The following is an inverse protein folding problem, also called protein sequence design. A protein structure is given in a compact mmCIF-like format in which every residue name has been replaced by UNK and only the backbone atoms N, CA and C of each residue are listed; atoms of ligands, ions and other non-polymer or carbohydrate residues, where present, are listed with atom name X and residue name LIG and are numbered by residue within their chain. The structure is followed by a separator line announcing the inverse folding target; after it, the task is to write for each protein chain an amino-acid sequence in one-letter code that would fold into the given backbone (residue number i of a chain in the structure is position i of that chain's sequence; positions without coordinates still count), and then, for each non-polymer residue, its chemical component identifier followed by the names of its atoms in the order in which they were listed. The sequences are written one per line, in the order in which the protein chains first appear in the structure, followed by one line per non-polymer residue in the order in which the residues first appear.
data_IF_710532673697
#
_entry.id   IF_710532673697
#
_cell.length_a   1.000
_cell.length_b   1.000
_cell.length_c   1.000
_cell.angle_alpha   90.00
_cell.angle_beta   90.00
_cell.angle_gamma   90.00
#
_symmetry.space_group_name_H-M   'P 1'
#
loop_
_entity.id
_entity.type
_entity.pdbx_description
1 polymer ?
#
# COMPACT_ATOMS: atom_id res chain seq x y z
N UNK A 1 -37.79 7.16 2.47
CA UNK A 1 -36.51 6.72 2.21
C UNK A 1 -35.96 4.89 2.62
N UNK A 2 -35.18 4.40 2.08
CA UNK A 2 -35.66 3.11 2.01
C UNK A 2 -35.06 2.95 3.30
N UNK A 3 -34.78 2.16 4.27
CA UNK A 3 -34.40 1.54 5.50
C UNK A 3 -32.84 1.34 5.17
N UNK A 4 -32.27 2.10 5.48
CA UNK A 4 -30.91 1.93 5.99
C UNK A 4 -30.81 0.28 6.61
N UNK A 5 -30.65 -0.58 6.16
CA UNK A 5 -30.21 -1.61 7.45
C UNK A 5 -28.33 -1.28 7.09
N UNK A 6 -27.89 -1.47 7.85
CA UNK A 6 -26.38 -1.06 8.12
C UNK A 6 -25.58 -2.62 7.90
N UNK A 7 -26.32 -2.92 6.85
CA UNK A 7 -25.92 -4.72 6.53
C UNK A 7 -24.29 -4.57 6.41
N UNK A 8 -23.23 -5.43 7.40
CA UNK A 8 -21.89 -5.70 6.81
C UNK A 8 -21.51 -7.14 7.36
N UNK A 9 -20.84 -7.56 6.07
CA UNK A 9 -20.56 -8.34 6.66
C UNK A 9 -18.89 -8.71 6.88
N UNK A 10 -18.91 -9.10 8.43
CA UNK A 10 -17.30 -9.06 8.66
C UNK A 10 -17.23 -10.08 9.90
N UNK A 11 -15.87 -10.46 9.50
CA UNK A 11 -15.37 -11.93 10.20
C UNK A 11 -15.22 -11.89 11.78
N UNK A 12 -15.22 -10.78 12.42
CA UNK A 12 -15.06 -10.47 13.63
C UNK A 12 -16.72 -10.54 14.17
N UNK A 13 -17.88 -10.23 13.25
CA UNK A 13 -19.38 -10.01 13.44
C UNK A 13 -19.84 -10.74 13.11
N UNK A 14 -20.16 -12.38 12.68
CA UNK A 14 -20.40 -12.90 12.22
C UNK A 14 -21.99 -13.11 11.91
N UNK A 15 -22.36 -12.77 12.81
CA UNK A 15 -24.06 -13.00 13.26
C UNK A 15 -24.42 -11.69 13.19
N UNK A 16 -24.71 -10.52 12.12
CA UNK A 16 -25.27 -9.37 11.97
C UNK A 16 -26.65 -9.19 13.09
N UNK A 17 -26.64 -8.23 13.85
CA UNK A 17 -28.12 -7.47 14.33
C UNK A 17 -29.34 -7.83 13.07
N UNK A 18 -29.25 -7.34 12.09
CA UNK A 18 -30.07 -7.31 11.23
C UNK A 18 -30.01 -8.24 9.96
N UNK A 19 -30.86 -9.04 9.54
CA UNK A 19 -30.68 -9.91 8.20
C UNK A 19 -30.62 -9.01 7.17
N UNK A 20 -29.72 -9.71 5.85
CA UNK A 20 -29.58 -8.85 4.66
C UNK A 20 -30.98 -8.62 3.66
N UNK A 21 -31.87 -9.05 3.81
CA UNK A 21 -33.22 -8.99 3.13
C UNK A 21 -34.12 -8.78 4.49
N UNK A 22 -34.70 -7.47 4.64
CA UNK A 22 -35.49 -7.31 5.75
C UNK A 22 -37.40 -7.26 4.76
N UNK A 23 -37.20 -7.12 3.45
CA UNK A 23 -38.79 -7.04 3.38
C UNK A 23 -38.69 -8.54 2.11
N UNK A 24 -39.63 -9.28 2.60
CA UNK A 24 -39.80 -10.11 1.92
C UNK A 24 -40.97 -11.04 1.15
N UNK A 25 -40.73 -10.86 -0.40
CA UNK A 25 -41.70 -11.40 -1.21
C UNK A 25 -42.81 -12.93 -1.10
N UNK A 26 -44.02 -13.07 -1.16
CA UNK A 26 -44.56 -13.95 -0.90
C UNK A 26 -44.13 -15.64 -0.70
N UNK A 27 -42.90 -15.80 -1.86
CA UNK A 27 -42.10 -16.93 -1.77
C UNK A 27 -41.69 -17.03 -0.58
N UNK A 28 -40.67 -16.14 -0.41
CA UNK A 28 -39.37 -15.94 0.93
C UNK A 28 -40.30 -15.69 2.03
N UNK A 29 -41.53 -15.42 1.97
CA UNK A 29 -42.41 -15.58 3.16
C UNK A 29 -43.01 -17.38 3.75
N UNK A 30 -43.52 -17.82 2.19
CA UNK A 30 -43.56 -18.92 2.36
C UNK A 30 -42.05 -19.90 3.12
N UNK A 31 -41.25 -19.86 2.38
CA UNK A 31 -39.58 -20.26 2.74
C UNK A 31 -39.36 -19.69 3.90
N UNK A 32 -39.86 -19.36 4.55
CA UNK A 32 -39.58 -18.65 6.34
C UNK A 32 -40.27 -19.72 7.22
N UNK A 33 -41.80 -19.38 6.90
CA UNK A 33 -42.99 -20.24 7.19
C UNK A 33 -42.29 -21.75 7.10
N UNK A 34 -41.55 -22.42 5.81
CA UNK A 34 -41.16 -23.47 5.80
C UNK A 34 -39.99 -24.04 7.05
N UNK A 35 -38.99 -23.26 6.83
CA UNK A 35 -37.98 -23.11 8.26
C UNK A 35 -38.05 -22.95 9.79
N UNK A 36 -39.19 -23.28 10.23
CA UNK A 36 -39.76 -23.39 11.20
C UNK A 36 -40.44 -24.76 11.23
N UNK A 37 -40.54 -25.67 10.77
CA UNK A 37 -40.37 -26.59 10.18
C UNK A 37 -39.31 -27.68 9.97
N UNK A 38 -39.14 -29.09 9.90
CA UNK A 38 -37.67 -30.08 9.86
C UNK A 38 -37.05 -29.50 8.45
N UNK A 39 -35.84 -29.36 8.86
CA UNK A 39 -34.66 -28.94 7.27
C UNK A 39 -34.09 -29.75 7.04
N UNK A 40 -35.01 -31.25 7.14
CA UNK A 40 -34.49 -32.11 6.78
C UNK A 40 -35.37 -32.58 5.49
N UNK A 41 -36.62 -31.50 5.25
CA UNK A 41 -37.62 -31.66 4.50
C UNK A 41 -37.01 -30.32 3.66
N UNK A 42 -36.16 -29.88 3.35
CA UNK A 42 -35.77 -28.29 3.06
C UNK A 42 -34.25 -29.15 1.69
N UNK A 43 -34.53 -28.77 0.76
CA UNK A 43 -34.08 -28.91 -0.86
C UNK A 43 -32.52 -28.12 -0.44
N UNK A 44 -31.57 -28.53 -1.17
CA UNK A 44 -29.91 -28.01 -0.79
C UNK A 44 -30.41 -26.08 -1.43
N UNK A 45 -30.90 -26.09 -2.23
CA UNK A 45 -31.62 -24.63 -2.71
C UNK A 45 -32.43 -23.94 -1.97
N UNK A 46 -33.23 -24.50 -1.23
CA UNK A 46 -34.01 -23.68 -0.14
C UNK A 46 -32.70 -23.32 0.88
N UNK A 47 -31.99 -24.25 1.08
CA UNK A 47 -31.16 -23.75 1.96
C UNK A 47 -30.25 -22.69 2.13
N UNK A 48 -29.67 -22.90 0.79
CA UNK A 48 -28.89 -21.78 -0.04
C UNK A 48 -29.98 -20.25 0.13
N UNK A 49 -30.71 -20.40 -0.39
CA UNK A 49 -32.00 -19.34 -0.46
C UNK A 49 -32.01 -18.93 1.00
N UNK A 50 -32.45 -18.97 2.20
CA UNK A 50 -32.46 -19.20 3.41
C UNK A 50 -31.14 -18.22 3.83
N UNK A 51 -30.05 -18.59 3.18
CA UNK A 51 -28.93 -17.87 3.71
C UNK A 51 -28.31 -16.88 2.77
N UNK A 52 -28.95 -17.11 1.79
CA UNK A 52 -28.86 -15.41 1.14
C UNK A 52 -29.63 -14.63 1.63
N UNK A 53 -30.82 -14.91 2.19
CA UNK A 53 -32.16 -13.81 3.17
C UNK A 53 -31.29 -13.27 3.97
N UNK A 54 -30.35 -14.31 4.81
CA UNK A 54 -29.81 -13.72 6.10
C UNK A 54 -28.64 -13.09 5.69
N UNK A 55 -27.71 -13.27 5.52
CA UNK A 55 -26.49 -13.32 4.87
C UNK A 55 -25.92 -12.90 3.66
N UNK A 56 -25.40 -11.44 2.75
CA UNK A 56 -25.04 -11.17 1.61
C UNK A 56 -24.26 -12.20 0.92
N UNK A 57 -23.05 -12.39 1.98
CA UNK A 57 -21.92 -12.87 1.45
C UNK A 57 -21.65 -14.09 2.28
N UNK A 58 -20.97 -15.37 1.79
CA UNK A 58 -20.31 -16.21 2.37
C UNK A 58 -18.98 -16.31 2.95
N UNK A 59 -18.27 -16.21 3.94
CA UNK A 59 -17.45 -15.73 4.38
C UNK A 59 -15.72 -16.24 3.51
N UNK A 60 -16.19 -17.00 2.61
CA UNK A 60 -15.37 -17.36 1.21
C UNK A 60 -15.55 -16.44 0.44
N UNK A 61 -16.24 -15.69 -0.18
CA UNK A 61 -16.48 -14.50 -0.82
C UNK A 61 -15.81 -12.84 -0.03
N UNK A 62 -16.47 -12.77 1.49
CA UNK A 62 -15.84 -11.90 1.94
C UNK A 62 -14.30 -11.85 2.30
N UNK A 63 -13.48 -13.26 1.99
CA UNK A 63 -12.36 -13.21 2.14
C UNK A 63 -11.65 -13.12 1.12
N UNK A 64 -12.37 -12.73 -0.11
CA UNK A 64 -11.71 -13.07 -1.54
C UNK A 64 -10.83 -12.21 -1.51
N UNK A 65 -9.23 -12.65 -1.89
CA UNK A 65 -8.30 -11.38 -1.99
C UNK A 65 -7.98 -10.91 -3.65
N UNK A 66 -8.37 -9.41 -3.20
CA UNK A 66 -8.44 -8.59 -4.39
C UNK A 66 -6.80 -8.76 -5.19
N UNK A 67 -6.83 -8.25 -6.44
CA UNK A 67 -5.62 -7.87 -7.14
C UNK A 67 -4.98 -6.55 -7.01
N UNK A 68 -6.22 -5.79 -6.37
CA UNK A 68 -5.52 -4.29 -6.39
C UNK A 68 -4.05 -3.51 -5.80
N UNK A 69 -3.45 -4.72 -5.15
CA UNK A 69 -2.67 -4.32 -4.67
C UNK A 69 -1.24 -4.17 -6.02
N UNK A 70 -1.66 -5.26 -7.19
CA UNK A 70 -1.10 -4.65 -8.62
C UNK A 70 -0.85 -3.41 -9.53
N UNK A 71 -2.49 -2.92 -8.91
CA UNK A 71 -2.74 -1.20 -9.72
C UNK A 71 -1.91 -0.56 -8.67
N UNK A 72 -2.22 -0.77 -7.52
CA UNK A 72 -1.31 0.25 -6.38
C UNK A 72 -0.17 0.37 -6.65
N UNK A 73 0.76 -0.69 -6.61
CA UNK A 73 2.23 -1.04 -7.53
C UNK A 73 2.56 -0.20 -8.51
N UNK A 74 1.98 -0.34 -9.30
CA UNK A 74 2.05 0.23 -10.70
C UNK A 74 1.93 1.47 -11.17
N UNK A 75 0.78 2.15 -10.33
CA UNK A 75 1.00 3.89 -10.00
C UNK A 75 2.13 4.17 -9.40
N UNK A 76 2.04 3.27 -8.80
CA UNK A 76 3.54 4.10 -7.82
C UNK A 76 4.60 4.44 -8.15
N UNK A 77 4.98 3.21 -9.23
CA UNK A 77 6.26 3.28 -10.25
C UNK A 77 5.69 4.28 -11.05
N UNK A 78 5.11 4.21 -11.91
CA UNK A 78 4.19 5.17 -12.61
C UNK A 78 4.71 6.36 -12.35
N UNK A 79 4.23 6.90 -11.22
CA UNK A 79 4.56 8.50 -10.61
C UNK A 79 5.80 8.53 -10.12
N UNK A 80 6.91 7.50 -9.61
CA UNK A 80 8.15 7.26 -9.67
C UNK A 80 9.37 7.59 -10.62
N UNK A 81 8.67 7.33 -12.00
CA UNK A 81 9.15 7.22 -13.36
C UNK A 81 8.78 8.68 -13.90
N UNK A 82 7.85 9.57 -13.57
CA UNK A 82 7.19 10.53 -14.16
C UNK A 82 8.16 11.96 -13.26
N UNK A 83 8.11 11.88 -12.08
CA UNK A 83 8.74 12.29 -11.38
C UNK A 83 10.28 12.89 -11.36
N UNK A 84 11.20 11.35 -11.83
CA UNK A 84 12.25 11.35 -12.03
C UNK A 84 12.61 12.04 -13.65
N UNK A 85 11.85 11.95 -14.76
CA UNK A 85 11.29 13.28 -15.79
C UNK A 85 11.16 14.18 -15.44
N UNK A 86 10.44 14.88 -14.44
CA UNK A 86 10.60 16.36 -14.45
C UNK A 86 11.91 16.79 -13.27
N UNK A 87 12.36 15.73 -12.55
CA UNK A 87 13.69 16.33 -12.21
C UNK A 87 14.94 16.19 -13.13
N UNK A 88 14.94 15.67 -14.51
CA UNK A 88 15.64 15.28 -15.31
C UNK A 88 15.31 16.80 -16.51
N UNK A 89 14.10 16.93 -16.64
CA UNK A 89 14.00 18.37 -17.52
C UNK A 89 14.33 19.21 -16.85
N UNK A 90 14.24 19.76 -15.14
CA UNK A 90 14.58 20.92 -14.51
C UNK A 90 16.39 21.06 -14.49
N UNK A 91 17.11 19.74 -14.48
CA UNK A 91 18.40 19.69 -14.25
C UNK A 91 19.03 20.43 -16.06
N UNK A 92 18.56 19.98 -16.90
CA UNK A 92 18.29 20.20 -18.57
C UNK A 92 18.43 21.96 -18.85
N UNK A 93 17.21 22.15 -18.20
CA UNK A 93 16.33 23.26 -18.89
C UNK A 93 16.81 24.82 -18.13
N UNK A 94 16.57 24.24 -16.11
CA UNK A 94 16.30 25.17 -15.18
C UNK A 94 17.34 25.20 -14.64
N UNK A 95 17.97 24.27 -14.25
CA UNK A 95 19.54 24.76 -13.40
C UNK A 95 20.47 25.62 -13.90
N UNK A 96 20.87 26.44 -13.74
CA UNK A 96 22.32 26.99 -13.62
C UNK A 96 23.55 25.88 -13.65
N UNK A 97 24.78 26.67 -14.58
CA UNK A 97 25.72 25.97 -14.47
C UNK A 97 26.18 25.51 -13.06
N UNK A 98 26.60 24.25 -12.95
CA UNK A 98 27.21 24.23 -11.59
C UNK A 98 28.66 25.26 -11.09
N UNK A 99 28.47 25.87 -9.77
CA UNK A 99 29.47 26.92 -9.63
C UNK A 99 31.34 26.46 -9.80
N UNK A 100 32.31 27.11 -10.24
CA UNK A 100 33.35 26.36 -10.71
C UNK A 100 34.17 25.68 -9.33
N UNK A 101 33.75 25.58 -8.02
CA UNK A 101 34.30 25.19 -6.95
C UNK A 101 33.66 23.76 -6.88
N UNK A 102 32.95 23.03 -7.37
CA UNK A 102 32.18 21.56 -8.10
C UNK A 102 33.02 21.06 -8.76
N UNK A 103 33.86 21.69 -9.85
CA UNK A 103 34.83 21.04 -10.55
C UNK A 103 35.56 20.13 -10.36
N UNK A 104 36.07 18.93 -10.81
CA UNK A 104 37.03 17.90 -10.16
C UNK A 104 38.10 18.47 -9.69
N UNK A 105 39.01 19.20 -10.52
CA UNK A 105 39.85 19.89 -10.05
C UNK A 105 40.21 20.60 -8.56
N UNK A 106 38.86 21.63 -8.81
CA UNK A 106 38.87 22.72 -7.49
C UNK A 106 38.45 21.56 -6.12
N UNK A 107 38.00 20.68 -6.55
CA UNK A 107 37.47 19.70 -5.52
C UNK A 107 38.77 18.65 -5.07
N UNK A 108 39.70 18.57 -5.44
CA UNK A 108 41.13 17.73 -5.37
C UNK A 108 41.64 18.83 -4.36
N UNK A 109 42.09 19.99 -5.28
CA UNK A 109 42.42 21.04 -4.22
C UNK A 109 41.88 21.44 -3.38
N UNK A 110 40.65 22.03 -2.66
CA UNK A 110 39.90 21.50 -2.06
C UNK A 110 40.25 20.80 -0.67
N UNK A 111 40.18 19.27 -1.14
CA UNK A 111 40.30 18.28 -0.46
C UNK A 111 41.93 17.96 0.18
N UNK A 112 43.03 18.24 -0.78
CA UNK A 112 44.29 18.36 -0.21
C UNK A 112 44.62 19.54 1.05
N UNK A 113 43.57 21.06 0.44
CA UNK A 113 43.77 22.19 1.56
C UNK A 113 42.99 21.07 3.17
N UNK A 114 41.73 20.60 2.86
CA UNK A 114 41.43 20.21 4.51
C UNK A 114 42.19 19.23 4.62
N UNK A 115 42.61 18.29 3.73
CA UNK A 115 43.92 17.64 4.96
C UNK A 115 44.74 18.14 5.41
N UNK A 116 45.64 18.94 4.43
CA UNK A 116 47.10 19.62 5.25
C UNK A 116 46.65 20.44 6.48
N UNK A 117 45.18 20.99 6.31
CA UNK A 117 44.86 21.62 8.01
C UNK A 117 44.05 20.47 8.95
N UNK A 118 44.05 19.36 8.55
CA UNK A 118 43.64 18.17 9.29
C UNK A 118 42.42 18.29 9.77
N UNK A 119 41.30 19.02 8.79
CA UNK A 119 40.20 18.93 8.90
C UNK A 119 39.57 17.64 9.60
N UNK A 120 39.39 17.55 10.98
CA UNK A 120 38.39 16.70 11.64
C UNK A 120 39.12 15.30 11.78
N UNK A 121 40.49 15.29 12.24
CA UNK A 121 41.93 14.46 12.60
C UNK A 121 41.48 13.15 13.62
N UNK A 122 39.96 13.24 14.12
CA UNK A 122 40.52 12.14 15.21
C UNK A 122 38.64 10.86 14.59
N UNK A 123 37.69 11.36 14.35
CA UNK A 123 36.87 10.97 13.63
C UNK A 123 35.91 10.88 12.25
N UNK A 124 37.25 12.49 11.75
CA UNK A 124 36.39 12.36 10.25
C UNK A 124 37.20 12.30 9.22
N UNK A 125 37.01 13.27 8.28
CA UNK A 125 38.19 13.31 6.74
C UNK A 125 39.02 12.96 6.91
N UNK A 126 39.92 13.93 7.55
CA UNK A 126 41.30 13.86 7.80
C UNK A 126 41.63 12.66 8.72
N UNK A 127 40.74 11.73 9.98
CA UNK A 127 41.66 10.86 10.40
C UNK A 127 41.65 9.31 9.25
N UNK A 128 40.82 9.36 8.58
CA UNK A 128 40.97 8.57 7.52
C UNK A 128 42.22 8.71 6.09
N UNK A 129 42.26 9.27 6.38
CA UNK A 129 44.07 9.80 5.55
C UNK A 129 45.19 9.33 6.51
N UNK A 130 45.86 8.13 5.54
CA UNK A 130 47.94 7.92 5.74
C UNK A 130 48.59 9.24 5.02
N UNK A 131 48.29 9.99 6.07
CA UNK A 131 49.61 11.29 5.68
C UNK A 131 51.35 10.65 5.52
N UNK A 132 51.52 9.16 5.93
CA UNK A 132 52.98 8.74 5.88
C UNK A 132 52.82 7.91 4.40
N UNK A 133 51.83 7.34 3.87
CA UNK A 133 51.95 6.88 2.38
C UNK A 133 51.22 7.80 1.95
N UNK A 134 50.69 8.64 1.90
CA UNK A 134 49.79 9.80 1.27
C UNK A 134 48.73 9.02 0.47
N UNK A 135 48.19 8.01 1.12
CA UNK A 135 46.62 7.00 0.32
C UNK A 135 45.64 7.19 1.54
N UNK A 136 44.42 7.06 0.97
CA UNK A 136 43.24 6.47 2.39
C UNK A 136 43.71 5.29 2.79
N UNK A 137 43.50 5.17 4.05
CA UNK A 137 43.36 4.29 4.98
C UNK A 137 42.56 3.44 4.09
N UNK A 138 42.88 2.22 4.21
CA UNK A 138 42.14 0.87 4.19
C UNK A 138 41.00 0.30 5.21
#
# INVERSE_FOLDING_TARGET
MPPYTNYHAQRSYPMPDEPFCAELNAEQRALKEKEKGSWTQLSHAEKVALYRLQFHETFAEMNRRSNEWKTVMGCVFFFFGFTALLIWWQRVYVFPKKPITLTDEWKAQQLQRILDMKGNPVQGLASRWDYEKKEWKK
#
